data_IF_133334579157
#
_entry.id   IF_133334579157
#
_cell.length_a   1.000
_cell.length_b   1.000
_cell.length_c   1.000
_cell.angle_alpha   90.00
_cell.angle_beta   90.00
_cell.angle_gamma   90.00
#
_symmetry.space_group_name_H-M   'P 1'
#
loop_
_entity.id
_entity.type
_entity.pdbx_description
1 polymer ?
#
# COMPACT_ATOMS: atom_id res chain seq x y z
N UNK A 1 1.77 -20.74 2.09
CA UNK A 1 2.55 -19.63 2.62
C UNK A 1 3.75 -20.06 3.52
N UNK A 2 4.81 -19.54 3.74
CA UNK A 2 5.79 -19.73 4.57
C UNK A 2 5.50 -18.40 5.53
N UNK A 3 5.15 -18.57 7.05
CA UNK A 3 5.22 -17.62 7.49
C UNK A 3 6.26 -16.22 8.35
N UNK A 4 6.35 -15.30 8.03
CA UNK A 4 7.33 -14.37 8.56
C UNK A 4 6.61 -14.08 9.99
N UNK A 5 7.11 -15.00 10.54
CA UNK A 5 6.98 -14.34 12.45
C UNK A 5 7.47 -14.22 13.48
N UNK A 6 8.85 -13.56 12.48
CA UNK A 6 9.87 -12.86 13.19
C UNK A 6 10.42 -11.74 12.26
N UNK A 7 10.81 -10.52 12.98
CA UNK A 7 11.11 -9.65 13.04
C UNK A 7 12.82 -9.68 13.62
N UNK A 8 13.88 -9.62 12.56
CA UNK A 8 15.17 -9.17 13.47
C UNK A 8 15.59 -8.30 13.07
N UNK A 9 15.89 -6.92 14.17
CA UNK A 9 16.35 -5.86 13.89
C UNK A 9 18.23 -5.73 14.05
N UNK A 10 19.05 -5.74 13.32
CA UNK A 10 20.51 -5.77 13.83
C UNK A 10 20.95 -4.15 14.19
N UNK A 11 21.66 -4.38 15.38
CA UNK A 11 22.18 -3.16 15.74
C UNK A 11 23.95 -3.36 15.54
N UNK A 12 24.56 -1.99 15.85
CA UNK A 12 25.79 -1.70 15.98
C UNK A 12 26.46 -2.98 17.57
N UNK A 13 27.71 -3.19 17.41
CA UNK A 13 27.93 -3.88 18.92
C UNK A 13 27.96 -5.33 19.07
N UNK A 14 27.68 -5.81 18.48
CA UNK A 14 26.68 -7.39 18.33
C UNK A 14 24.97 -7.29 19.15
N UNK A 15 24.52 -6.00 19.00
CA UNK A 15 23.25 -5.78 20.02
C UNK A 15 22.24 -6.41 18.74
N UNK A 16 21.06 -5.97 18.74
CA UNK A 16 19.85 -6.50 17.94
C UNK A 16 18.50 -6.40 18.36
N UNK A 17 17.57 -6.21 18.34
CA UNK A 17 15.88 -6.48 18.64
C UNK A 17 15.59 -7.40 17.57
N UNK A 18 14.78 -8.43 18.49
CA UNK A 18 14.10 -9.73 17.79
C UNK A 18 12.29 -9.43 18.66
N UNK A 19 11.62 -9.34 17.84
CA UNK A 19 10.08 -9.68 18.09
C UNK A 19 9.43 -10.66 16.85
N UNK A 20 8.82 -11.83 17.83
CA UNK A 20 8.50 -12.68 17.54
C UNK A 20 6.94 -12.44 17.53
N UNK A 21 6.20 -13.74 17.13
CA UNK A 21 4.65 -14.13 17.22
C UNK A 21 3.98 -14.41 18.76
N UNK A 22 5.47 -14.88 19.75
CA UNK A 22 5.34 -14.67 21.20
C UNK A 22 5.70 -13.84 22.21
N UNK A 23 4.70 -13.09 22.75
CA UNK A 23 4.41 -11.53 22.77
C UNK A 23 5.11 -11.80 24.39
N UNK A 24 5.51 -13.21 25.51
CA UNK A 24 6.40 -13.03 25.92
C UNK A 24 7.88 -12.81 25.67
N UNK A 25 8.40 -13.59 24.59
CA UNK A 25 9.37 -13.30 23.99
C UNK A 25 9.69 -11.79 23.59
N UNK A 26 8.22 -11.54 23.26
CA UNK A 26 9.07 -9.51 22.64
C UNK A 26 8.99 -8.89 23.65
N UNK A 27 8.04 -9.10 24.82
CA UNK A 27 8.49 -8.16 25.85
C UNK A 27 9.97 -8.21 26.69
N UNK A 28 10.32 -9.75 26.49
CA UNK A 28 11.32 -9.46 27.45
C UNK A 28 12.61 -8.98 26.34
N UNK A 29 12.37 -9.35 25.39
CA UNK A 29 13.28 -8.62 24.09
C UNK A 29 13.52 -7.23 24.16
N UNK A 30 12.14 -6.28 24.03
CA UNK A 30 11.98 -5.06 24.12
C UNK A 30 12.43 -4.57 26.18
N UNK A 31 12.44 -5.09 26.60
CA UNK A 31 12.92 -4.96 28.36
C UNK A 31 13.92 -4.85 28.12
N UNK A 32 15.09 -5.50 27.26
CA UNK A 32 16.59 -5.33 27.31
C UNK A 32 16.88 -4.14 26.95
N UNK A 33 16.42 -3.40 26.40
CA UNK A 33 16.27 -1.65 25.67
C UNK A 33 15.56 -0.75 26.41
N UNK A 34 14.38 -1.06 26.33
CA UNK A 34 13.30 -0.31 27.55
C UNK A 34 12.37 -0.68 28.43
N UNK A 35 12.21 -1.08 30.14
CA UNK A 35 11.31 -1.89 30.69
C UNK A 35 9.62 -0.99 30.26
N UNK A 36 9.78 0.23 30.10
CA UNK A 36 8.48 1.17 30.03
C UNK A 36 8.40 0.51 28.84
N UNK A 37 9.17 0.80 27.55
CA UNK A 37 8.53 0.53 26.66
C UNK A 37 7.63 -0.76 26.20
N UNK A 38 8.56 -2.10 26.80
CA UNK A 38 7.86 -3.11 26.77
C UNK A 38 6.59 -3.08 27.76
N UNK A 39 6.32 -2.22 28.34
CA UNK A 39 5.24 -2.28 29.20
C UNK A 39 4.02 -1.95 28.41
N UNK A 40 4.02 -0.45 27.37
CA UNK A 40 3.75 0.17 27.01
C UNK A 40 3.11 -0.96 25.58
N UNK A 41 3.92 -1.23 24.69
CA UNK A 41 4.24 -1.98 23.70
C UNK A 41 2.69 -2.64 23.51
N UNK A 42 2.21 -3.72 24.33
CA UNK A 42 1.00 -4.14 24.29
C UNK A 42 -0.12 -3.03 24.33
N UNK A 43 -0.26 -2.43 24.38
CA UNK A 43 -1.06 -1.50 24.89
C UNK A 43 -1.09 -0.59 23.73
N UNK A 44 -0.20 -0.42 23.02
CA UNK A 44 0.29 0.30 21.46
C UNK A 44 -0.31 -0.67 20.42
N UNK A 45 0.17 -1.94 20.25
CA UNK A 45 -0.36 -3.28 19.68
C UNK A 45 -2.04 -3.34 20.11
N UNK A 46 -2.63 -3.32 20.19
CA UNK A 46 -4.21 -2.86 20.90
C UNK A 46 -5.00 -2.17 19.87
N UNK A 47 -4.50 -0.86 20.46
CA UNK A 47 -4.87 0.36 19.68
C UNK A 47 -4.39 0.28 18.14
N UNK A 48 -2.84 -0.33 17.48
CA UNK A 48 -3.14 -0.67 15.75
C UNK A 48 -3.90 -1.41 15.66
N UNK A 49 -4.44 -2.18 15.98
CA UNK A 49 -5.71 -3.34 15.88
C UNK A 49 -6.87 -2.33 15.50
N UNK A 50 -7.28 -1.90 16.89
CA UNK A 50 -8.23 -0.73 17.18
C UNK A 50 -8.17 -0.25 15.34
N UNK A 51 -7.61 1.15 15.44
CA UNK A 51 -6.99 2.26 13.73
C UNK A 51 -7.57 0.80 13.13
N UNK A 52 -6.77 -0.45 12.81
CA UNK A 52 -7.30 -0.44 11.42
C UNK A 52 -8.14 -1.49 11.44
N UNK A 53 -9.19 -1.97 12.02
CA UNK A 53 -10.64 -1.86 12.52
C UNK A 53 -11.15 -0.84 11.74
N UNK A 54 -10.75 0.50 12.18
CA UNK A 54 -11.53 1.79 12.05
C UNK A 54 -11.29 2.30 10.45
N UNK A 55 -10.47 1.51 9.94
CA UNK A 55 -9.80 2.23 8.38
C UNK A 55 -10.13 1.47 7.25
N UNK A 56 -10.23 0.30 8.01
CA UNK A 56 -10.40 -1.23 6.53
C UNK A 56 -11.56 -1.03 5.95
N UNK A 57 -12.63 -0.70 6.35
CA UNK A 57 -13.86 -0.43 5.47
C UNK A 57 -13.42 0.94 4.57
N UNK A 58 -12.91 1.64 4.91
CA UNK A 58 -13.03 3.36 4.55
C UNK A 58 -12.19 2.87 3.35
N UNK A 59 -11.13 2.18 2.81
CA UNK A 59 -10.41 1.49 2.11
C UNK A 59 -11.01 1.30 0.68
N UNK A 60 -12.13 0.64 0.74
CA UNK A 60 -12.94 -0.26 -0.44
C UNK A 60 -14.02 0.81 -0.28
N UNK A 61 -14.32 1.82 -0.27
CA UNK A 61 -15.29 2.77 -0.64
C UNK A 61 -15.01 3.50 -1.48
N UNK A 62 -15.69 3.74 -2.60
CA UNK A 62 -15.13 4.94 -3.77
C UNK A 62 -15.20 5.96 -2.98
N UNK A 63 -14.80 6.96 -2.76
CA UNK A 63 -14.59 8.30 -2.55
C UNK A 63 -16.11 9.22 -2.61
N UNK A 64 -16.60 9.56 -2.21
CA UNK A 64 -18.28 9.78 -2.11
C UNK A 64 -17.52 11.47 -2.66
N UNK A 65 -18.17 11.89 -3.96
CA UNK A 65 -17.94 13.55 -4.19
C UNK A 65 -18.95 14.31 -3.67
N UNK A 66 -18.66 15.32 -2.35
CA UNK A 66 -19.20 16.07 -2.15
C UNK A 66 -20.07 17.15 -2.70
N UNK A 67 -19.08 17.15 -3.62
CA UNK A 67 -20.37 18.26 -4.39
C UNK A 67 -21.41 18.05 -5.66
N UNK A 68 -21.11 16.67 -5.28
CA UNK A 68 -22.56 15.78 -6.04
C UNK A 68 -23.95 16.46 -5.69
N UNK A 69 -25.10 16.77 -6.69
CA UNK A 69 -26.31 16.52 -6.09
C UNK A 69 -26.79 14.95 -6.01
N UNK A 70 -26.32 14.03 -6.08
CA UNK A 70 -26.61 12.52 -5.78
C UNK A 70 -27.11 12.76 -4.84
N UNK A 71 -27.73 12.33 -4.26
CA UNK A 71 -28.36 11.82 -2.87
C UNK A 71 -27.71 10.99 -1.80
N UNK A 72 -27.52 10.28 -2.92
CA UNK A 72 -26.76 8.78 -2.78
C UNK A 72 -24.95 8.52 -2.04
N UNK A 73 -24.27 9.98 -2.91
CA UNK A 73 -23.09 10.60 -2.40
C UNK A 73 -23.69 11.12 -0.98
N UNK A 74 -24.45 11.93 -0.89
CA UNK A 74 -25.00 12.80 0.57
C UNK A 74 -24.56 11.83 1.59
N UNK A 75 -25.94 10.47 1.36
CA UNK A 75 -25.74 9.32 2.37
C UNK A 75 -24.24 8.76 2.41
N UNK A 76 -23.75 8.47 1.66
CA UNK A 76 -22.22 8.01 1.85
C UNK A 76 -21.42 8.61 2.73
N UNK A 77 -21.47 10.00 2.82
CA UNK A 77 -20.20 11.36 2.96
C UNK A 77 -21.27 11.19 5.03
N UNK A 78 -22.63 11.20 5.14
CA UNK A 78 -23.11 10.80 6.20
C UNK A 78 -22.61 9.76 7.01
N UNK A 79 -22.62 8.56 6.10
CA UNK A 79 -21.76 6.91 6.75
C UNK A 79 -20.83 7.11 7.32
N UNK A 80 -19.61 7.75 6.25
CA UNK A 80 -17.85 8.09 6.64
C UNK A 80 -18.27 8.75 8.10
N UNK A 81 -19.21 10.17 8.40
CA UNK A 81 -19.26 11.06 9.27
C UNK A 81 -19.53 10.39 10.45
N UNK A 82 -20.45 9.62 10.39
CA UNK A 82 -21.35 8.52 11.65
C UNK A 82 -20.25 7.38 12.10
N UNK A 83 -19.60 6.99 11.26
CA UNK A 83 -18.09 6.07 11.56
C UNK A 83 -17.38 6.55 12.30
N UNK A 84 -16.87 7.93 11.28
CA UNK A 84 -15.79 8.48 12.76
C UNK A 84 -15.67 9.28 13.86
N UNK A 85 -17.25 9.45 13.65
CA UNK A 85 -18.16 10.22 14.88
C UNK A 85 -17.85 8.71 15.79
N UNK A 86 -18.31 7.63 15.88
CA UNK A 86 -18.71 6.80 16.52
C UNK A 86 -17.35 6.14 17.22
N UNK A 87 -16.38 7.04 17.06
CA UNK A 87 -15.13 6.25 17.98
C UNK A 87 -14.72 6.88 19.03
N UNK A 88 -15.70 8.11 19.29
CA UNK A 88 -15.34 9.31 20.68
C UNK A 88 -13.98 9.93 20.63
N UNK A 89 -13.86 11.03 21.40
CA UNK A 89 -13.15 11.49 21.45
C UNK A 89 -11.51 10.87 21.18
N UNK A 90 -11.20 10.57 21.96
CA UNK A 90 -10.10 9.61 22.38
C UNK A 90 -9.30 9.00 21.02
N UNK A 91 -10.28 8.00 20.58
CA UNK A 91 -9.75 7.32 19.13
C UNK A 91 -9.90 8.29 18.05
N UNK A 92 -10.83 9.33 18.26
CA UNK A 92 -10.71 9.76 16.93
C UNK A 92 -9.76 11.09 16.78
N UNK A 93 -9.22 11.37 17.82
CA UNK A 93 -8.09 11.86 18.32
C UNK A 93 -6.74 11.52 17.48
N UNK A 94 -6.63 10.14 17.95
CA UNK A 94 -5.08 8.85 17.39
C UNK A 94 -5.44 8.81 16.07
N UNK A 95 -6.71 8.56 15.62
CA UNK A 95 -7.26 8.92 14.23
C UNK A 95 -6.77 9.69 13.09
N UNK A 96 -7.28 10.97 13.70
CA UNK A 96 -6.48 12.10 13.22
C UNK A 96 -5.22 12.12 13.31
N UNK A 97 -4.17 11.71 14.47
CA UNK A 97 -2.38 11.82 14.38
C UNK A 97 -2.15 10.47 13.82
N UNK A 98 -2.35 9.27 13.54
CA UNK A 98 -2.21 8.46 12.50
C UNK A 98 -2.41 9.30 11.00
N UNK A 99 -3.46 9.76 10.77
CA UNK A 99 -3.59 10.47 9.10
C UNK A 99 -2.87 11.60 9.01
N UNK A 100 -2.03 11.85 9.88
CA UNK A 100 -1.37 13.28 9.81
C UNK A 100 0.17 13.31 10.50
N UNK A 101 0.38 12.26 11.22
CA UNK A 101 1.77 12.96 11.47
C UNK A 101 2.86 11.90 10.82
N UNK A 102 4.04 12.19 11.04
CA UNK A 102 4.79 11.18 10.48
C UNK A 102 4.92 10.00 11.12
N UNK A 103 5.50 8.86 10.68
CA UNK A 103 5.88 7.56 11.75
C UNK A 103 6.48 7.85 12.80
N UNK A 104 7.77 8.44 12.94
CA UNK A 104 8.68 8.66 14.15
C UNK A 104 8.15 9.62 14.64
N UNK A 105 7.23 10.62 14.48
CA UNK A 105 6.26 11.81 15.56
C UNK A 105 5.63 10.50 16.43
N UNK A 106 4.75 10.05 15.95
CA UNK A 106 3.51 9.33 16.28
C UNK A 106 4.52 8.19 17.37
N UNK A 107 5.91 7.52 16.84
CA UNK A 107 6.40 6.68 17.72
C UNK A 107 6.86 6.73 18.97
N UNK A 108 7.30 8.53 18.55
CA UNK A 108 7.96 9.07 20.11
C UNK A 108 6.61 9.30 20.92
N UNK A 109 5.93 9.61 20.83
CA UNK A 109 4.49 9.70 21.76
C UNK A 109 4.56 8.19 23.03
N UNK A 110 4.87 7.57 22.20
CA UNK A 110 4.49 5.78 22.86
C UNK A 110 6.08 5.29 23.47
N UNK A 111 6.96 5.43 22.23
CA UNK A 111 8.18 4.42 23.15
C UNK A 111 9.77 5.52 22.59
N UNK A 112 10.38 5.15 23.85
CA UNK A 112 11.56 6.02 24.35
C UNK A 112 13.22 5.13 23.27
N UNK A 113 12.99 3.97 23.28
CA UNK A 113 14.10 3.08 22.47
C UNK A 113 13.76 3.44 20.61
N UNK A 114 15.05 4.10 20.81
CA UNK A 114 15.18 3.97 19.21
C UNK A 114 15.91 2.62 18.35
N UNK A 115 16.00 1.51 18.73
CA UNK A 115 15.58 0.09 18.04
C UNK A 115 14.37 -0.04 17.36
N UNK A 116 13.59 0.15 18.70
CA UNK A 116 12.02 -0.30 18.78
C UNK A 116 11.14 1.11 17.91
N UNK A 117 11.71 1.80 18.01
CA UNK A 117 10.60 3.14 17.05
C UNK A 117 11.61 2.87 15.66
N UNK A 118 12.67 2.29 15.13
CA UNK A 118 13.10 2.58 14.04
C UNK A 118 12.40 1.27 13.16
N UNK A 119 12.42 0.48 13.97
CA UNK A 119 12.22 -1.14 13.54
C UNK A 119 10.02 -0.96 12.95
N UNK A 120 9.87 -0.43 13.92
CA UNK A 120 8.33 0.09 13.41
C UNK A 120 8.02 1.39 11.90
N UNK A 121 8.53 1.93 12.31
CA UNK A 121 9.15 3.47 11.33
C UNK A 121 9.49 2.31 10.25
N UNK A 122 10.46 1.87 9.86
CA UNK A 122 10.28 1.58 8.43
C UNK A 122 9.14 0.65 7.78
N UNK A 123 8.28 0.24 8.39
CA UNK A 123 6.59 -0.38 8.20
C UNK A 123 5.77 1.41 7.64
N UNK A 124 6.21 2.07 7.69
CA UNK A 124 5.64 3.41 7.62
C UNK A 124 6.39 3.95 5.90
N UNK A 125 7.32 3.50 5.38
CA UNK A 125 7.75 4.10 4.31
C UNK A 125 7.69 2.58 3.07
N UNK A 126 7.38 1.53 3.68
CA UNK A 126 7.41 0.40 2.39
C UNK A 126 6.47 1.19 1.02
N UNK A 127 6.55 0.77 -0.06
CA UNK A 127 5.67 1.62 -1.51
C UNK A 127 5.51 2.75 -1.06
N UNK A 128 6.42 3.78 -0.92
CA UNK A 128 6.39 5.03 -0.87
C UNK A 128 7.43 5.76 -1.12
N UNK A 129 7.73 6.95 -1.68
CA UNK A 129 8.80 7.29 -1.72
C UNK A 129 9.37 8.68 -0.41
N UNK A 130 8.98 8.56 0.61
CA UNK A 130 8.78 9.27 1.81
C UNK A 130 9.52 9.12 2.94
N UNK A 131 10.57 9.54 3.70
CA UNK A 131 11.44 9.53 4.70
C UNK A 131 10.66 9.26 5.95
N UNK A 132 10.87 8.29 7.14
CA UNK A 132 9.87 7.72 8.01
C UNK A 132 9.79 9.18 8.68
N UNK A 133 10.29 10.46 8.72
CA UNK A 133 9.93 11.56 9.39
C UNK A 133 8.57 12.34 8.44
N UNK A 134 8.37 12.08 7.17
CA UNK A 134 7.31 12.78 6.40
C UNK A 134 6.14 12.92 6.93
N UNK A 135 5.25 13.36 7.07
CA UNK A 135 3.77 13.75 7.37
C UNK A 135 3.06 12.37 6.45
N UNK A 136 2.20 11.57 7.46
CA UNK A 136 1.47 10.60 6.30
C UNK A 136 1.92 9.48 6.84
N UNK A 137 3.08 9.41 7.12
CA UNK A 137 3.65 7.80 7.29
C UNK A 137 3.40 6.96 8.33
N UNK A 138 3.28 7.10 9.32
CA UNK A 138 2.22 7.11 10.55
C UNK A 138 0.94 6.23 9.77
N UNK A 139 -0.03 6.93 9.04
CA UNK A 139 -0.80 6.01 8.03
C UNK A 139 -0.10 4.96 7.42
N UNK A 140 1.02 4.74 6.51
CA UNK A 140 1.19 4.23 6.30
C UNK A 140 1.82 2.99 6.95
N UNK A 141 2.46 3.22 8.18
CA UNK A 141 2.74 2.16 9.13
C UNK A 141 1.35 1.42 9.58
N UNK A 142 0.24 2.21 10.01
CA UNK A 142 -1.45 1.63 10.23
C UNK A 142 -1.67 0.78 9.23
N UNK A 143 -1.38 0.86 7.72
CA UNK A 143 -1.64 0.08 6.65
C UNK A 143 -0.87 -1.54 6.53
N UNK A 144 0.31 -1.21 7.12
CA UNK A 144 0.82 -2.33 6.76
C UNK A 144 1.01 -3.22 8.12
N UNK A 145 0.16 -2.62 9.14
CA UNK A 145 -0.32 -3.58 9.73
C UNK A 145 -1.99 -4.13 9.89
N UNK A 146 -3.03 -3.50 8.62
CA UNK A 146 -3.80 -4.20 8.56
C UNK A 146 -3.59 -5.66 8.15
N UNK A 147 -2.19 -6.00 7.06
CA UNK A 147 -1.72 -7.09 6.57
C UNK A 147 -2.30 -8.32 7.42
N UNK A 148 -3.20 -9.25 6.57
CA UNK A 148 -3.52 -10.20 7.38
C UNK A 148 -3.62 -11.73 6.53
N UNK A 149 -2.96 -12.75 7.67
CA UNK A 149 -3.22 -14.19 7.23
C UNK A 149 -4.16 -15.20 7.97
N UNK A 150 -5.04 -15.44 7.12
CA UNK A 150 -5.98 -16.46 8.06
C UNK A 150 -6.20 -15.65 9.02
N UNK A 151 -6.96 -14.51 9.13
CA UNK A 151 -7.12 -13.72 10.02
C UNK A 151 -6.82 -12.98 11.15
N UNK A 152 -5.20 -13.54 10.78
CA UNK A 152 -4.37 -12.62 11.74
C UNK A 152 -3.79 -11.32 11.72
N UNK A 153 -3.95 -10.35 12.07
CA UNK A 153 -3.39 -9.03 12.07
C UNK A 153 -1.43 -9.23 11.91
N UNK A 154 -1.11 -8.35 10.61
CA UNK A 154 0.42 -8.30 10.93
C UNK A 154 1.05 -9.23 10.51
N UNK A 155 0.27 -10.67 10.11
CA UNK A 155 1.10 -11.97 9.71
C UNK A 155 1.47 -11.08 8.02
N UNK A 156 2.68 -12.02 7.91
CA UNK A 156 3.16 -11.88 6.68
C UNK A 156 3.51 -13.15 6.36
N UNK A 157 3.71 -13.32 4.69
CA UNK A 157 4.75 -14.94 4.68
C UNK A 157 4.95 -14.54 2.88
N UNK A 158 5.95 -15.48 2.67
CA UNK A 158 6.24 -15.63 1.49
C UNK A 158 5.57 -17.12 1.01
N UNK A 159 5.12 -17.02 -0.71
CA UNK A 159 4.85 -17.85 -0.90
C UNK A 159 5.55 -19.04 -1.42
N UNK A 160 5.15 -20.39 -0.97
CA UNK A 160 5.92 -21.71 -1.22
C UNK A 160 6.37 -21.66 -2.89
N UNK A 161 7.58 -21.46 -3.00
CA UNK A 161 8.74 -20.97 -4.37
C UNK A 161 8.84 -19.78 -4.61
N UNK A 162 9.17 -18.85 -3.80
CA UNK A 162 9.14 -17.77 -3.91
C UNK A 162 8.06 -16.63 -4.75
N UNK A 163 8.64 -15.33 -4.67
CA UNK A 163 7.41 -14.32 -5.74
C UNK A 163 6.75 -14.74 -7.45
N UNK A 164 7.69 -15.51 -7.87
CA UNK A 164 7.63 -15.67 -9.60
C UNK A 164 6.56 -17.24 -9.16
N UNK A 165 6.85 -17.92 -8.46
CA UNK A 165 5.44 -18.74 -8.00
C UNK A 165 4.20 -18.03 -8.49
N UNK A 166 3.89 -17.41 -7.97
CA UNK A 166 3.03 -16.62 -7.59
C UNK A 166 2.18 -15.85 -9.65
N UNK A 167 3.63 -15.56 -10.15
CA UNK A 167 3.59 -14.96 -11.31
C UNK A 167 3.10 -16.02 -12.44
N UNK A 168 3.71 -16.97 -12.25
CA UNK A 168 3.86 -18.18 -12.99
C UNK A 168 2.65 -19.17 -12.76
N UNK A 169 1.75 -18.75 -11.71
CA UNK A 169 0.59 -19.70 -11.41
C UNK A 169 -0.64 -18.72 -12.42
N UNK A 170 -0.39 -17.31 -12.13
CA UNK A 170 -1.28 -16.35 -12.84
C UNK A 170 -1.19 -16.65 -14.13
N UNK A 171 0.08 -16.70 -14.63
CA UNK A 171 0.15 -16.84 -16.35
C UNK A 171 -0.21 -18.30 -16.71
N UNK A 172 -0.12 -19.54 -15.73
CA UNK A 172 -0.30 -20.87 -16.00
C UNK A 172 -2.10 -20.78 -16.43
N UNK A 173 -2.48 -19.94 -15.25
CA UNK A 173 -4.06 -20.09 -15.25
C UNK A 173 -4.59 -19.61 -16.70
N UNK A 174 -3.80 -18.19 -16.68
CA UNK A 174 -4.29 -17.33 -18.34
C UNK A 174 -4.04 -18.13 -19.44
N UNK A 175 -3.20 -19.30 -19.59
CA UNK A 175 -3.04 -19.85 -20.59
C UNK A 175 -4.26 -20.86 -20.93
N UNK A 176 -4.21 -21.56 -19.67
CA UNK A 176 -5.63 -22.59 -19.92
C UNK A 176 -6.76 -22.22 -19.87
N UNK A 177 -6.63 -21.43 -20.00
CA UNK A 177 -8.44 -20.39 -20.21
C UNK A 177 -7.67 -19.22 -21.78
N UNK A 178 -6.69 -20.16 -22.68
CA UNK A 178 -6.16 -19.42 -23.78
C UNK A 178 -5.57 -18.64 -24.15
N UNK A 179 -5.32 -17.82 -23.02
CA UNK A 179 -4.72 -16.52 -23.18
C UNK A 179 -3.13 -16.71 -23.87
N UNK A 180 -2.55 -15.99 -24.92
CA UNK A 180 -1.24 -15.84 -25.57
C UNK A 180 -0.47 -15.36 -24.73
N UNK A 181 0.76 -15.55 -24.15
CA UNK A 181 1.08 -14.52 -23.78
C UNK A 181 3.06 -15.07 -24.20
N UNK A 182 3.25 -13.51 -24.64
CA UNK A 182 4.70 -13.17 -25.90
C UNK A 182 5.19 -12.13 -24.59
N UNK A 183 6.44 -12.93 -24.44
CA UNK A 183 7.59 -12.44 -23.65
C UNK A 183 8.43 -11.80 -24.79
N UNK A 184 9.09 -10.51 -24.80
CA UNK A 184 10.58 -10.22 -25.46
C UNK A 184 9.88 -9.43 -26.87
N UNK A 185 8.25 -9.09 -26.62
CA UNK A 185 8.11 -8.02 -27.59
C UNK A 185 7.56 -6.49 -27.24
N UNK A 186 8.72 -6.00 -27.07
CA UNK A 186 8.03 -4.35 -26.67
C UNK A 186 7.16 -3.96 -27.56
N UNK A 187 6.29 -2.89 -26.99
CA UNK A 187 5.36 -2.43 -27.86
C UNK A 187 6.03 -1.31 -27.98
N UNK A 188 5.78 -0.46 -29.02
CA UNK A 188 6.01 0.54 -29.64
C UNK A 188 5.02 1.65 -29.60
N UNK A 189 3.83 0.92 -30.19
CA UNK A 189 2.89 2.33 -30.20
C UNK A 189 1.11 1.53 -30.05
N UNK A 190 0.67 2.41 -29.10
CA UNK A 190 -0.75 1.64 -29.21
C UNK A 190 -2.02 2.27 -30.46
N UNK A 191 -2.18 1.90 -30.88
CA UNK A 191 -2.70 2.78 -32.39
C UNK A 191 -4.34 2.95 -32.25
N UNK A 192 -4.93 4.35 -32.20
CA UNK A 192 -5.83 4.83 -31.92
C UNK A 192 -6.64 5.63 -33.20
N UNK A 193 -7.81 5.11 -33.73
CA UNK A 193 -8.77 5.81 -34.38
C UNK A 193 -10.17 5.75 -33.96
N UNK A 194 -10.40 7.09 -34.37
CA UNK A 194 -11.83 7.47 -34.16
C UNK A 194 -11.79 7.55 -32.22
N UNK A 195 -11.18 7.83 -31.36
CA UNK A 195 -11.21 7.89 -29.94
C UNK A 195 -11.30 6.43 -29.62
N UNK A 196 -11.12 5.33 -30.52
CA UNK A 196 -10.90 4.22 -30.16
C UNK A 196 -9.77 3.04 -30.49
N UNK A 197 -9.44 2.23 -29.08
CA UNK A 197 -7.95 1.76 -29.64
C UNK A 197 -8.31 0.12 -30.85
N UNK A 198 -7.51 0.48 -31.73
CA UNK A 198 -7.57 -0.34 -32.75
C UNK A 198 -6.70 -1.55 -33.06
N UNK A 199 -5.39 -1.52 -32.42
CA UNK A 199 -4.20 -2.01 -32.57
C UNK A 199 -3.15 -1.50 -31.83
N UNK A 200 -2.20 -3.08 -31.78
CA UNK A 200 -0.85 -2.65 -30.97
C UNK A 200 -0.10 -2.87 -32.02
N UNK A 201 1.41 -1.58 -31.78
CA UNK A 201 2.38 -2.35 -33.07
C UNK A 201 3.51 -2.75 -31.85
N UNK A 202 3.94 -3.68 -32.85
CA UNK A 202 5.54 -3.97 -31.46
C UNK A 202 6.85 -3.35 -32.50
N UNK A 203 7.70 -3.26 -31.62
CA UNK A 203 9.27 -2.72 -32.00
C UNK A 203 9.73 -3.37 -33.09
N UNK A 204 9.60 -4.81 -33.61
CA UNK A 204 9.76 -5.29 -35.10
C UNK A 204 8.91 -4.78 -36.08
N UNK A 205 7.95 -4.42 -35.67
CA UNK A 205 6.97 -4.08 -36.58
C UNK A 205 5.33 -4.42 -36.92
N UNK A 206 5.26 -5.71 -36.27
CA UNK A 206 4.28 -6.62 -36.21
C UNK A 206 2.62 -5.70 -35.50
N UNK A 207 1.41 -5.70 -36.12
CA UNK A 207 0.69 -5.02 -35.81
C UNK A 207 -0.69 -6.01 -34.89
N UNK A 208 -0.97 -6.22 -33.82
CA UNK A 208 -1.63 -6.92 -33.05
C UNK A 208 -3.23 -6.46 -33.08
N UNK A 209 -4.23 -6.41 -33.89
CA UNK A 209 -5.61 -5.94 -34.00
C UNK A 209 -5.99 -6.49 -32.17
N UNK A 210 -6.61 -5.14 -31.54
CA UNK A 210 -7.00 -4.99 -30.31
C UNK A 210 -8.44 -4.51 -30.37
N UNK A 211 -9.72 -5.10 -29.82
CA UNK A 211 -10.54 -4.06 -29.29
C UNK A 211 -10.83 -3.50 -28.17
N UNK A 212 -9.47 -3.62 -27.24
CA UNK A 212 -9.15 -3.31 -25.81
C UNK A 212 -7.74 -3.45 -25.50
N UNK A 213 -7.47 -2.40 -24.76
CA UNK A 213 -5.92 -2.35 -24.59
C UNK A 213 -5.92 -2.25 -22.45
N UNK A 214 -5.58 -2.90 -22.08
CA UNK A 214 -5.20 -2.50 -20.46
C UNK A 214 -3.35 -3.17 -20.34
N UNK A 215 -3.37 -2.03 -20.12
CA UNK A 215 -1.46 -1.10 -19.57
C UNK A 215 -1.55 -0.99 -18.24
N UNK A 216 -0.79 -2.08 -17.58
CA UNK A 216 0.10 -2.22 -16.33
C UNK A 216 1.18 -1.46 -16.57
N UNK A 217 1.95 -0.50 -17.42
CA UNK A 217 2.98 0.23 -17.47
C UNK A 217 2.21 1.11 -16.65
N UNK A 218 3.65 2.20 -15.96
CA UNK A 218 3.27 3.51 -15.91
C UNK A 218 3.05 4.01 -16.69
N UNK A 219 1.72 5.11 -16.18
CA UNK A 219 0.55 6.30 -17.18
C UNK A 219 1.63 7.23 -17.98
N UNK A 220 3.12 7.96 -17.56
CA UNK A 220 3.52 8.51 -18.39
C UNK A 220 3.96 7.40 -19.67
N UNK A 221 3.97 6.37 -19.27
CA UNK A 221 4.95 5.90 -20.47
C UNK A 221 3.57 4.89 -21.74
N UNK A 222 2.76 4.82 -20.79
CA UNK A 222 1.39 4.28 -21.55
C UNK A 222 1.05 5.36 -22.40
N UNK A 223 0.76 6.69 -21.98
CA UNK A 223 -0.36 7.81 -22.54
C UNK A 223 0.77 8.98 -22.99
N UNK A 224 2.14 8.88 -22.76
CA UNK A 224 3.29 9.66 -23.34
C UNK A 224 3.48 9.09 -24.37
N UNK A 225 3.81 8.06 -24.54
CA UNK A 225 4.93 7.76 -24.83
C UNK A 225 4.53 6.42 -26.03
N UNK A 226 3.18 6.08 -25.47
CA UNK A 226 2.89 4.76 -26.44
C UNK A 226 1.41 4.81 -27.38
N UNK A 227 1.22 6.23 -26.72
CA UNK A 227 0.02 7.00 -27.56
C UNK A 227 0.22 7.51 -28.73
N UNK A 228 -0.24 8.61 -29.55
CA UNK A 228 0.26 9.77 -30.08
C UNK A 228 -0.35 10.60 -29.61
N UNK A 229 0.09 11.69 -28.47
CA UNK A 229 -0.60 13.16 -28.52
C UNK A 229 -1.53 13.94 -29.43
N UNK A 230 -1.87 13.26 -30.17
CA UNK A 230 -3.50 13.94 -30.70
C UNK A 230 -4.78 12.90 -30.89
N UNK A 231 -4.14 11.77 -30.02
CA UNK A 231 -5.45 10.95 -30.02
C UNK A 231 -5.71 11.34 -28.20
N UNK A 232 -5.12 12.09 -27.68
CA UNK A 232 -5.44 12.50 -26.43
C UNK A 232 -5.98 14.26 -25.62
N UNK A 233 -6.97 14.82 -25.20
CA UNK A 233 -6.81 16.07 -24.77
C UNK A 233 -5.58 16.64 -24.33
N UNK A 234 -5.45 17.46 -24.30
CA UNK A 234 -4.24 18.78 -23.54
C UNK A 234 -4.62 18.89 -22.20
N UNK A 235 -5.82 18.78 -21.19
CA UNK A 235 -5.93 18.52 -20.18
C UNK A 235 -5.18 17.53 -19.91
N UNK A 236 -5.83 16.03 -20.41
CA UNK A 236 -5.33 14.67 -20.01
C UNK A 236 -3.42 14.86 -19.97
N UNK A 237 -3.48 15.10 -21.08
CA UNK A 237 -1.65 14.80 -21.14
C UNK A 237 -1.24 15.85 -19.85
N UNK A 238 -1.61 17.34 -19.68
CA UNK A 238 -0.99 18.24 -18.69
C UNK A 238 -1.72 17.30 -17.51
N UNK A 239 -2.17 16.61 -17.18
CA UNK A 239 -2.79 15.71 -16.11
C UNK A 239 -1.50 14.21 -15.84
N UNK A 240 -1.35 13.60 -17.26
CA UNK A 240 -0.34 12.84 -16.89
C UNK A 240 1.04 13.19 -16.58
N UNK A 241 1.36 14.27 -17.25
CA UNK A 241 2.64 14.83 -17.29
C UNK A 241 2.87 15.43 -16.00
N UNK A 242 2.03 15.78 -15.20
CA UNK A 242 1.87 16.42 -13.47
C UNK A 242 2.32 15.24 -12.73
N UNK A 243 1.86 13.92 -13.09
CA UNK A 243 1.63 12.89 -12.05
C UNK A 243 3.43 12.29 -11.52
N UNK A 244 3.22 12.83 -10.31
CA UNK A 244 4.57 12.10 -9.67
C UNK A 244 5.08 10.32 -9.91
N UNK A 245 5.83 10.31 -10.54
CA UNK A 245 6.56 9.05 -10.32
C UNK A 245 7.43 8.31 -9.70
N UNK A 246 8.47 9.57 -9.11
CA UNK A 246 9.63 9.53 -8.77
C UNK A 246 9.23 10.51 -6.95
N UNK A 247 9.83 10.34 -6.20
CA UNK A 247 9.61 11.10 -4.88
C UNK A 247 10.84 12.10 -4.88
#
# INVERSE_FOLDING_TARGET
ILALDTTFTPLPNNNYLIRSSDPDRTYKEISRHSQKDAAAYPTFMAMMARMAEVVKPLLTVAPPNPWSSNWREKLDLLRIGKHLYSLGPKDFHTFVKLMTMSAVDFLDEWFESEPLKATLASSGIIGTFLGPGSPGTAYVMLHHYMGEIDGKYRAWGIPKGGMGSVSNAIAKAATEYGAEIQCSSPVQQIVCHNNSVSAVTLADGTAIKAKCVASSLDPQRTFLNLIDSSDLSDEFIADITSYKSRG
#
